data_IF_427495627885
#
_entry.id   IF_427495627885
#
_cell.length_a   1.000
_cell.length_b   1.000
_cell.length_c   1.000
_cell.angle_alpha   90.00
_cell.angle_beta   90.00
_cell.angle_gamma   90.00
#
_symmetry.space_group_name_H-M   'P 1'
#
loop_
_entity.id
_entity.type
_entity.pdbx_description
1 polymer ?
#
# COMPACT_ATOMS: atom_id res chain seq x y z
N UNK A 1 25.21 28.44 -17.98
CA UNK A 1 24.43 27.62 -16.37
C UNK A 1 25.93 26.90 -16.19
N UNK A 2 25.98 26.88 -14.81
CA UNK A 2 27.47 26.17 -14.39
C UNK A 2 26.46 24.84 -14.11
N UNK A 3 26.52 23.54 -15.09
CA UNK A 3 26.70 22.18 -14.78
C UNK A 3 27.09 21.72 -13.25
N UNK A 4 26.35 21.39 -12.61
CA UNK A 4 26.61 20.48 -10.91
C UNK A 4 28.42 19.68 -11.92
N UNK A 5 29.01 19.96 -10.89
CA UNK A 5 30.78 19.22 -11.03
C UNK A 5 30.47 18.08 -10.35
N UNK A 6 29.20 17.30 -9.77
CA UNK A 6 28.82 15.82 -9.81
C UNK A 6 28.36 15.43 -11.06
N UNK A 7 27.62 16.10 -11.51
CA UNK A 7 26.56 15.41 -12.46
C UNK A 7 27.72 14.32 -13.78
N UNK A 8 27.67 13.00 -13.27
CA UNK A 8 28.32 12.24 -13.76
C UNK A 8 29.50 11.25 -12.71
N UNK A 9 29.53 11.69 -11.27
CA UNK A 9 30.18 10.96 -10.62
C UNK A 9 29.32 9.92 -9.84
N UNK A 10 28.48 10.21 -9.35
CA UNK A 10 27.14 9.73 -8.77
C UNK A 10 26.21 9.91 -9.05
N UNK A 11 25.22 8.24 -9.04
CA UNK A 11 24.18 8.35 -9.40
C UNK A 11 22.75 8.94 -7.91
N UNK A 12 22.38 9.41 -8.13
CA UNK A 12 21.24 9.52 -7.18
C UNK A 12 20.34 8.27 -6.58
N UNK A 13 20.94 7.71 -5.58
CA UNK A 13 19.50 6.78 -4.97
C UNK A 13 18.57 7.01 -4.45
N UNK A 14 17.65 6.76 -4.61
CA UNK A 14 16.21 7.18 -4.49
C UNK A 14 15.83 5.81 -2.76
N UNK A 15 16.13 6.59 -1.82
CA UNK A 15 16.11 5.49 -0.66
C UNK A 15 14.23 5.60 -0.53
N UNK A 16 13.59 4.37 -0.61
CA UNK A 16 12.35 4.25 -0.54
C UNK A 16 11.80 3.28 0.29
N UNK A 17 10.61 2.94 0.56
CA UNK A 17 10.03 1.78 1.41
C UNK A 17 11.09 0.83 1.78
N UNK A 18 10.78 0.00 2.70
CA UNK A 18 12.00 -0.84 2.84
C UNK A 18 11.33 -1.85 2.21
N UNK A 19 11.64 -3.55 1.16
CA UNK A 19 11.09 -4.14 0.17
C UNK A 19 10.18 -4.79 1.66
N UNK A 20 9.61 -5.68 0.80
CA UNK A 20 8.09 -6.91 1.83
C UNK A 20 9.47 -7.77 2.04
N UNK A 21 10.15 -8.03 1.78
CA UNK A 21 10.96 -9.27 1.92
C UNK A 21 11.55 -9.28 2.87
N UNK A 22 12.48 -8.24 2.90
CA UNK A 22 13.64 -7.67 3.91
C UNK A 22 13.07 -7.29 5.42
N UNK A 23 11.87 -6.92 5.21
CA UNK A 23 11.65 -6.32 6.56
C UNK A 23 10.61 -7.31 7.19
N UNK A 24 9.71 -8.81 6.45
CA UNK A 24 9.21 -9.38 7.28
C UNK A 24 10.34 -10.44 7.26
N UNK A 25 11.49 -10.45 6.46
CA UNK A 25 12.68 -11.88 6.86
C UNK A 25 13.14 -11.33 8.31
N UNK A 26 12.76 -10.30 8.50
CA UNK A 26 13.68 -9.77 10.00
C UNK A 26 12.85 -9.38 10.66
N UNK A 27 11.29 -9.33 10.75
CA UNK A 27 10.29 -9.50 11.66
C UNK A 27 9.79 -10.72 12.44
N UNK A 28 9.85 -11.87 11.36
CA UNK A 28 9.78 -13.19 11.90
C UNK A 28 10.51 -14.56 13.13
N UNK A 29 12.14 -13.41 12.77
CA UNK A 29 12.76 -13.74 13.72
C UNK A 29 12.79 -13.18 14.98
N UNK A 30 11.13 -12.19 15.27
CA UNK A 30 10.95 -11.75 16.52
C UNK A 30 9.81 -12.28 17.05
N UNK A 31 8.77 -11.77 15.69
CA UNK A 31 7.39 -12.18 16.44
C UNK A 31 6.52 -13.83 15.63
N UNK A 32 5.50 -13.91 15.87
CA UNK A 32 5.08 -14.75 15.52
C UNK A 32 4.62 -14.34 13.86
N UNK A 33 4.10 -15.14 12.80
CA UNK A 33 3.99 -15.11 11.16
C UNK A 33 3.08 -14.04 11.31
N UNK A 34 1.95 -14.26 12.32
CA UNK A 34 0.49 -13.36 11.90
C UNK A 34 0.83 -12.26 11.78
N UNK A 35 1.67 -11.92 13.39
CA UNK A 35 1.81 -10.78 14.15
C UNK A 35 3.01 -9.62 12.99
N UNK A 36 4.01 -10.21 11.96
CA UNK A 36 5.35 -10.16 11.35
C UNK A 36 4.62 -9.92 10.49
N UNK A 37 3.84 -10.44 9.39
CA UNK A 37 3.21 -9.74 8.34
C UNK A 37 2.26 -8.41 8.47
N UNK A 38 1.69 -8.33 9.50
CA UNK A 38 0.98 -7.54 10.03
C UNK A 38 1.66 -6.10 10.65
N UNK A 39 2.74 -6.13 11.40
CA UNK A 39 3.82 -4.91 11.54
C UNK A 39 4.67 -4.84 10.29
N UNK A 40 5.07 -5.45 9.08
CA UNK A 40 5.94 -5.94 8.02
C UNK A 40 5.16 -4.70 7.37
N UNK A 41 3.93 -4.75 6.82
CA UNK A 41 2.64 -3.84 6.44
C UNK A 41 3.16 -2.10 6.58
N UNK A 42 3.28 -1.97 7.55
CA UNK A 42 3.47 -0.94 7.88
C UNK A 42 4.60 -0.31 8.63
N UNK A 43 5.48 -1.17 8.99
CA UNK A 43 7.37 -0.84 9.02
C UNK A 43 8.24 -0.68 8.65
N UNK A 44 7.59 -1.07 7.04
CA UNK A 44 8.14 -0.49 5.56
C UNK A 44 8.90 0.82 5.81
N UNK A 45 7.96 1.76 6.44
CA UNK A 45 7.93 3.36 6.75
C UNK A 45 9.52 2.91 7.74
N UNK A 46 10.57 3.24 8.04
CA UNK A 46 11.71 2.90 8.88
C UNK A 46 11.42 3.99 9.94
N UNK A 47 10.75 5.05 9.88
CA UNK A 47 10.56 5.57 10.92
C UNK A 47 9.49 5.50 12.28
N UNK A 48 8.76 3.97 11.83
CA UNK A 48 8.22 3.12 12.71
C UNK A 48 8.50 2.30 13.21
N UNK A 49 9.92 2.10 12.93
CA UNK A 49 10.45 0.74 13.73
C UNK A 49 11.07 1.12 15.51
N UNK A 50 11.53 2.14 15.17
CA UNK A 50 11.68 2.53 16.67
C UNK A 50 10.90 3.03 17.84
N UNK A 51 9.31 3.06 16.83
CA UNK A 51 8.52 3.72 17.85
C UNK A 51 7.53 2.32 18.36
N UNK A 52 7.67 1.25 18.06
CA UNK A 52 7.05 0.03 17.94
C UNK A 52 7.80 -0.58 19.78
N UNK A 53 6.63 -0.28 20.60
CA UNK A 53 6.73 -1.06 22.01
C UNK A 53 6.80 -2.48 22.40
N UNK A 54 6.07 -2.78 21.61
CA UNK A 54 5.74 -4.56 22.20
C UNK A 54 4.09 -4.58 21.67
N UNK A 55 3.36 -3.57 21.72
CA UNK A 55 2.12 -3.35 21.87
C UNK A 55 1.20 -4.09 20.38
N UNK A 56 -0.07 -4.64 20.27
CA UNK A 56 -0.28 -5.43 19.13
C UNK A 56 -0.87 -4.16 18.21
N UNK A 57 -0.23 -4.96 16.89
CA UNK A 57 -0.56 -4.11 15.55
C UNK A 57 -1.90 -3.22 15.44
N UNK A 58 -2.82 -3.18 16.07
CA UNK A 58 -4.00 -2.23 15.63
C UNK A 58 -3.63 -0.77 16.88
N UNK A 59 -3.23 -1.45 18.29
CA UNK A 59 -2.83 -0.30 19.51
C UNK A 59 -1.85 0.55 18.39
N UNK A 60 -0.68 -0.02 18.03
CA UNK A 60 0.65 0.38 17.41
C UNK A 60 0.34 1.20 16.62
N UNK A 61 -0.69 1.29 15.39
CA UNK A 61 -1.06 2.13 14.53
C UNK A 61 -1.80 2.91 14.55
N UNK A 62 -2.64 2.91 15.36
CA UNK A 62 -3.42 4.10 16.36
C UNK A 62 -2.66 5.42 16.61
N UNK A 63 -2.11 4.79 17.47
CA UNK A 63 -1.06 5.57 18.41
C UNK A 63 -0.39 6.61 17.16
N UNK A 64 -0.05 5.82 16.13
CA UNK A 64 1.40 7.09 14.97
C UNK A 64 0.30 7.86 14.12
N UNK A 65 -0.83 7.06 13.66
CA UNK A 65 -2.65 7.84 13.22
C UNK A 65 -3.17 8.25 13.68
N UNK A 66 -3.51 8.25 14.98
CA UNK A 66 -4.48 8.85 15.81
C UNK A 66 -3.98 9.78 16.81
N UNK A 67 -3.19 9.63 17.27
CA UNK A 67 -2.09 10.58 18.52
C UNK A 67 -1.21 11.02 18.18
N UNK A 68 -0.37 10.42 17.21
CA UNK A 68 0.82 10.91 17.32
C UNK A 68 0.86 12.04 15.34
N UNK A 69 -0.22 11.98 14.93
CA UNK A 69 -0.53 12.18 13.44
C UNK A 69 0.12 13.48 12.76
N UNK A 70 0.69 14.35 13.64
CA UNK A 70 1.63 15.66 13.80
C UNK A 70 2.62 15.34 13.09
N UNK A 71 3.18 13.70 13.46
CA UNK A 71 4.60 13.36 12.95
C UNK A 71 4.61 12.61 11.33
N UNK A 72 3.01 12.66 11.06
CA UNK A 72 2.79 12.31 9.81
C UNK A 72 2.92 13.20 8.61
N UNK A 73 2.59 14.48 9.43
CA UNK A 73 2.33 15.94 8.20
C UNK A 73 3.72 16.48 8.65
N UNK A 74 4.35 16.34 9.56
CA UNK A 74 5.77 16.95 9.34
C UNK A 74 6.86 16.38 8.38
N UNK A 75 6.49 14.51 8.34
CA UNK A 75 7.72 14.22 7.57
C UNK A 75 6.77 14.19 5.84
N UNK A 76 5.85 14.69 5.83
CA UNK A 76 5.59 14.92 4.37
C UNK A 76 5.86 16.62 4.07
N UNK A 77 6.08 17.51 5.23
CA UNK A 77 6.40 18.69 4.96
C UNK A 77 8.04 18.57 4.87
N UNK A 78 8.44 17.79 5.31
CA UNK A 78 9.96 17.37 5.35
C UNK A 78 10.52 16.69 3.84
N UNK A 79 9.63 15.91 3.63
CA UNK A 79 9.36 15.82 2.10
C UNK A 79 9.27 16.40 1.08
N UNK A 80 8.38 17.22 1.18
CA UNK A 80 8.32 18.73 0.20
C UNK A 80 9.58 19.43 0.35
N UNK A 81 10.44 19.72 2.07
CA UNK A 81 11.26 21.30 1.86
C UNK A 81 12.77 20.59 1.04
N UNK A 82 13.06 19.20 0.99
CA UNK A 82 14.28 18.38 0.49
C UNK A 82 13.98 18.71 -0.78
N UNK A 83 12.48 18.65 -1.27
CA UNK A 83 12.48 18.62 -2.87
C UNK A 83 12.36 19.90 -3.29
N UNK A 84 12.82 20.89 -2.75
CA UNK A 84 12.38 22.51 -2.69
C UNK A 84 11.26 22.91 -3.39
N UNK A 85 10.50 21.63 -2.93
CA UNK A 85 9.08 22.50 -2.88
C UNK A 85 7.97 22.90 -2.14
N UNK A 86 6.91 23.55 -2.21
CA UNK A 86 6.13 24.46 -1.17
C UNK A 86 4.74 23.00 -0.96
N UNK A 87 4.83 22.97 0.38
CA UNK A 87 3.27 22.19 0.36
C UNK A 87 2.22 22.61 0.33
N UNK A 88 1.58 22.89 -0.65
CA UNK A 88 0.07 23.79 -1.32
C UNK A 88 -1.12 22.69 -0.62
N UNK A 89 -2.17 24.40 -0.48
CA UNK A 89 -3.46 23.17 -0.26
C UNK A 89 -3.72 22.40 -1.44
N UNK A 90 -3.16 22.29 -2.86
CA UNK A 90 -4.01 21.56 -3.94
C UNK A 90 -3.13 19.86 -3.70
N UNK A 91 -1.75 20.40 -3.27
CA UNK A 91 -1.04 18.91 -3.16
C UNK A 91 -1.76 18.26 -1.54
N UNK A 92 -1.63 18.94 -0.57
CA UNK A 92 -2.53 18.18 0.78
C UNK A 92 -3.87 17.57 0.27
N UNK A 93 -5.06 18.49 -0.43
CA UNK A 93 -6.04 18.03 -0.90
C UNK A 93 -5.87 16.72 -1.97
N UNK A 94 -5.17 16.55 -2.49
CA UNK A 94 -4.85 14.90 -3.27
C UNK A 94 -4.08 14.26 -2.13
N UNK A 95 -3.36 14.35 -1.51
CA UNK A 95 -2.98 13.56 -0.78
C UNK A 95 -4.13 12.65 0.33
N UNK A 96 -4.94 13.58 0.87
CA UNK A 96 -6.29 13.41 1.81
C UNK A 96 -6.77 12.50 0.50
N UNK A 97 -7.13 12.74 -0.77
CA UNK A 97 -8.01 12.24 -1.17
C UNK A 97 -7.68 10.51 -1.27
N UNK A 98 -6.37 10.69 -2.24
CA UNK A 98 -5.67 9.61 -2.56
C UNK A 98 -5.54 8.25 -1.09
N UNK A 99 -5.55 8.89 0.37
CA UNK A 99 -5.40 8.09 1.27
C UNK A 99 -6.99 7.96 1.60
N UNK A 100 -8.10 8.48 1.36
CA UNK A 100 -9.32 8.13 0.93
C UNK A 100 -9.72 7.37 -0.11
N UNK A 101 -8.99 6.49 -0.81
CA UNK A 101 -9.15 5.67 -1.50
C UNK A 101 -9.64 6.50 -3.10
N UNK A 102 -9.82 7.17 -3.19
CA UNK A 102 -9.72 8.39 -4.23
C UNK A 102 -8.71 8.27 -5.17
N UNK A 103 -8.89 7.41 -5.99
CA UNK A 103 -7.45 7.43 -7.00
C UNK A 103 -7.66 7.73 -8.06
N UNK A 104 -8.83 8.12 -8.49
CA UNK A 104 -9.17 8.10 -9.94
C UNK A 104 -8.80 9.54 -10.58
N UNK A 105 -7.79 9.81 -11.21
CA UNK A 105 -8.02 11.41 -11.04
C UNK A 105 -9.04 12.38 -11.63
N UNK A 106 -9.94 11.65 -12.67
CA UNK A 106 -11.57 12.60 -13.17
C UNK A 106 -11.85 12.92 -11.85
N UNK A 107 -12.32 11.96 -10.39
CA UNK A 107 -13.04 11.91 -9.09
C UNK A 107 -12.13 13.06 -8.39
N UNK A 108 -10.80 12.88 -8.88
CA UNK A 108 -9.70 13.53 -7.45
C UNK A 108 -10.07 15.04 -8.26
N UNK A 109 -10.08 15.65 -9.83
CA UNK A 109 -10.01 16.88 -10.16
C UNK A 109 -11.95 17.42 -10.05
N UNK A 110 -12.62 16.64 -10.17
CA UNK A 110 -13.76 16.84 -10.10
C UNK A 110 -14.35 17.56 -8.38
N UNK A 111 -13.94 16.60 -7.57
CA UNK A 111 -13.63 16.84 -6.32
C UNK A 111 -12.48 18.45 -5.30
N UNK A 112 -11.78 18.71 -5.87
CA UNK A 112 -10.83 19.91 -5.76
C UNK A 112 -11.44 20.64 -6.40
N UNK A 113 -12.20 20.88 -7.55
CA UNK A 113 -12.89 21.60 -8.07
C UNK A 113 -14.53 22.11 -7.80
N UNK A 114 -14.98 20.87 -6.90
CA UNK A 114 -16.36 21.78 -6.46
C UNK A 114 -16.24 21.70 -4.49
N UNK A 115 -14.62 21.55 -4.29
CA UNK A 115 -14.39 22.19 -3.13
C UNK A 115 -13.65 23.64 -3.23
N UNK A 116 -13.59 24.36 -4.51
CA UNK A 116 -12.73 25.58 -5.10
C UNK A 116 -11.29 25.42 -4.29
N UNK A 117 -10.61 24.13 -4.53
CA UNK A 117 -9.26 23.85 -4.59
C UNK A 117 -8.40 24.46 -5.97
N UNK A 118 -9.24 24.18 -6.56
CA UNK A 118 -8.97 24.43 -8.29
C UNK A 118 -9.77 25.31 -8.51
N UNK A 119 -9.10 26.69 -10.13
CA UNK A 119 -9.90 27.07 -10.19
C UNK A 119 -10.94 26.25 -11.43
N UNK A 120 -10.21 25.42 -12.70
CA UNK A 120 -10.96 25.00 -13.34
C UNK A 120 -10.82 23.40 -13.00
N UNK A 121 -11.62 22.61 -13.84
CA UNK A 121 -11.70 20.84 -13.33
C UNK A 121 -10.64 19.95 -14.60
N UNK A 122 -9.28 20.72 -14.85
CA UNK A 122 -7.99 20.13 -15.60
C UNK A 122 -7.67 18.83 -15.17
N UNK A 123 -7.97 17.63 -15.51
CA UNK A 123 -7.51 16.31 -15.36
C UNK A 123 -5.79 16.57 -15.77
N UNK A 124 -5.49 17.46 -17.11
CA UNK A 124 -3.98 17.35 -17.18
C UNK A 124 -3.05 18.25 -16.36
N UNK A 125 -4.03 18.99 -15.31
CA UNK A 125 -3.21 19.87 -14.47
C UNK A 125 -3.06 19.03 -13.13
N UNK A 126 -3.65 18.42 -12.71
CA UNK A 126 -4.07 17.30 -11.64
C UNK A 126 -3.13 16.44 -11.81
N UNK A 127 -3.09 15.82 -12.96
CA UNK A 127 -1.94 14.48 -13.26
C UNK A 127 -0.93 15.36 -12.80
N UNK A 128 -0.31 16.65 -13.33
CA UNK A 128 0.73 17.17 -13.00
C UNK A 128 1.28 17.23 -11.36
N UNK A 129 0.71 17.25 -10.37
CA UNK A 129 0.64 17.03 -9.33
C UNK A 129 0.91 15.99 -9.01
N UNK A 130 -0.22 15.03 -9.19
CA UNK A 130 0.50 13.38 -9.01
C UNK A 130 1.67 12.67 -9.30
N UNK A 131 2.14 13.84 -10.72
CA UNK A 131 3.67 13.42 -11.27
C UNK A 131 4.48 13.84 -10.37
N UNK A 132 4.08 15.18 -9.73
CA UNK A 132 5.56 15.50 -8.54
C UNK A 132 5.65 14.67 -7.50
N UNK A 133 3.97 14.07 -6.91
CA UNK A 133 4.29 13.44 -5.68
C UNK A 133 4.57 12.13 -5.84
N UNK A 134 4.57 11.30 -7.20
CA UNK A 134 5.14 10.25 -7.48
C UNK A 134 6.43 10.37 -7.45
N UNK A 135 7.34 11.94 -8.25
CA UNK A 135 8.65 11.87 -8.21
C UNK A 135 9.55 12.42 -6.57
N UNK A 136 8.21 12.44 -5.43
CA UNK A 136 8.82 13.13 -4.58
C UNK A 136 8.41 11.15 -3.57
N UNK A 137 7.72 10.07 -4.31
CA UNK A 137 8.05 9.34 -3.22
C UNK A 137 6.93 8.91 -2.44
N UNK A 138 6.06 10.17 -1.93
CA UNK A 138 4.44 10.08 -1.54
C UNK A 138 3.50 9.28 -2.58
N UNK A 139 2.89 9.07 -3.28
CA UNK A 139 2.71 8.64 -4.25
C UNK A 139 3.38 7.60 -5.36
N UNK A 140 2.47 6.54 -5.30
CA UNK A 140 2.81 5.19 -6.03
C UNK A 140 1.49 4.94 -7.56
N UNK A 141 1.59 4.47 -8.45
CA UNK A 141 0.75 4.34 -9.36
C UNK A 141 1.15 2.07 -10.01
N UNK A 142 0.21 1.99 -9.72
CA UNK A 142 -0.16 0.44 -10.33
C UNK A 142 -0.76 0.29 -11.24
N UNK A 143 -0.53 -0.50 -12.57
CA UNK A 143 -0.81 -0.49 -13.46
C UNK A 143 -2.21 -0.94 -13.59
N UNK A 144 -3.71 -1.06 -14.00
CA UNK A 144 -4.35 -1.65 -14.26
C UNK A 144 -4.49 -2.69 -15.56
N UNK A 145 -4.90 -3.99 -15.28
CA UNK A 145 -4.76 -5.20 -15.99
C UNK A 145 -5.24 -4.94 -17.11
N UNK A 146 -4.59 -5.45 -18.58
CA UNK A 146 -4.70 -5.40 -19.76
C UNK A 146 -5.14 -3.83 -20.11
N UNK A 147 -5.15 -2.74 -19.62
CA UNK A 147 -5.48 -1.13 -19.90
C UNK A 147 -4.05 -0.58 -19.35
N UNK A 148 -4.27 0.62 -20.23
CA UNK A 148 -3.01 1.57 -20.24
C UNK A 148 -3.26 2.44 -18.87
N UNK A 149 -4.78 2.40 -18.03
CA UNK A 149 -4.62 2.86 -16.89
C UNK A 149 -3.96 3.02 -15.70
N UNK A 150 -4.11 3.57 -14.54
CA UNK A 150 -3.12 3.42 -13.71
C UNK A 150 -4.16 3.83 -11.89
N UNK A 151 -3.87 3.19 -11.35
CA UNK A 151 -4.42 3.03 -10.19
C UNK A 151 -3.56 3.83 -9.39
N UNK A 152 -3.82 4.87 -8.85
CA UNK A 152 -2.97 5.53 -7.89
C UNK A 152 -2.91 5.79 -6.34
N UNK A 153 -2.23 5.96 -5.30
CA UNK A 153 -2.33 5.87 -3.80
C UNK A 153 -1.10 6.07 -3.59
N UNK A 154 -1.50 6.40 -2.02
CA UNK A 154 0.02 6.90 -1.12
C UNK A 154 0.72 5.38 -1.11
N UNK A 155 1.87 5.51 -0.80
CA UNK A 155 2.74 5.02 -0.94
C UNK A 155 3.19 4.61 0.65
N UNK A 156 3.40 5.10 1.64
CA UNK A 156 2.79 5.07 2.98
C UNK A 156 2.08 4.49 3.45
N UNK A 157 2.28 3.24 4.18
CA UNK A 157 0.58 2.77 4.41
C UNK A 157 0.19 3.43 6.14
N UNK A 158 1.16 3.94 6.89
CA UNK A 158 0.68 4.70 7.76
C UNK A 158 0.24 6.14 7.14
N UNK A 159 0.53 6.77 5.92
CA UNK A 159 0.19 8.36 5.54
C UNK A 159 -1.03 8.03 5.27
N UNK A 160 -1.81 6.81 4.47
CA UNK A 160 -2.47 6.16 3.96
C UNK A 160 -3.61 6.37 5.24
N UNK A 161 -3.48 5.34 6.03
CA UNK A 161 -4.37 4.97 7.63
C UNK A 161 -4.49 6.71 8.06
N UNK A 162 -3.54 6.98 8.33
CA UNK A 162 -4.04 8.77 8.71
C UNK A 162 -5.19 9.68 8.11
N UNK A 163 -4.46 9.46 6.42
CA UNK A 163 -5.67 10.33 5.81
C UNK A 163 -7.08 9.92 5.82
N UNK A 164 -7.03 8.11 5.67
CA UNK A 164 -8.51 7.97 5.87
C UNK A 164 -9.14 8.11 7.04
N UNK A 165 -8.84 7.93 8.15
CA UNK A 165 -9.03 8.24 9.82
C UNK A 165 -9.33 9.74 9.89
N UNK A 166 -8.51 10.33 9.45
CA UNK A 166 -8.57 11.95 8.97
C UNK A 166 -10.51 12.48 8.53
N UNK A 167 -10.13 11.92 6.85
CA UNK A 167 -11.43 11.98 6.60
C UNK A 167 -12.79 11.50 6.96
N UNK A 168 -12.60 10.46 7.96
CA UNK A 168 -14.08 9.92 8.67
C UNK A 168 -14.43 10.23 10.28
N UNK A 169 -13.73 10.65 10.72
CA UNK A 169 -12.68 10.54 12.43
C UNK A 169 -12.97 12.19 12.31
N UNK A 170 -12.45 12.91 11.51
CA UNK A 170 -11.11 14.27 11.79
C UNK A 170 -10.61 14.30 13.25
N UNK A 171 -9.61 13.33 12.83
CA UNK A 171 -8.46 12.85 13.95
C UNK A 171 -7.21 13.81 14.32
N UNK A 172 -7.21 15.13 12.93
CA UNK A 172 -6.93 16.34 14.08
C UNK A 172 -7.15 17.36 13.93
N UNK A 173 -8.81 16.96 14.47
CA UNK A 173 -9.55 18.31 14.71
C UNK A 173 -10.11 17.83 15.98
N UNK A 174 -9.59 16.56 16.87
CA UNK A 174 -10.58 16.21 18.03
C UNK A 174 -9.64 14.84 18.32
N UNK A 175 -9.66 14.62 20.09
CA UNK A 175 -9.22 13.39 20.45
C UNK A 175 -10.56 12.05 19.99
N UNK A 176 -10.00 11.09 19.32
CA UNK A 176 -10.57 9.76 19.26
C UNK A 176 -9.78 8.64 19.64
N UNK A 177 -10.93 8.14 20.42
CA UNK A 177 -10.23 6.73 21.00
C UNK A 177 -10.30 5.67 20.52
N UNK A 178 -9.18 4.77 20.70
CA UNK A 178 -9.05 3.44 20.23
C UNK A 178 -9.87 2.60 19.65
N UNK A 179 -11.27 2.30 20.57
CA UNK A 179 -12.50 1.71 20.57
C UNK A 179 -13.66 2.37 19.97
N UNK A 180 -13.37 3.45 19.44
CA UNK A 180 -14.27 4.30 18.12
C UNK A 180 -13.91 3.73 16.86
N UNK A 181 -12.07 3.67 16.97
CA UNK A 181 -11.21 3.38 15.35
C UNK A 181 -11.26 1.66 15.17
N UNK A 182 -11.40 1.30 16.40
CA UNK A 182 -10.66 -0.04 16.35
C UNK A 182 -11.38 -1.20 15.32
N UNK A 183 -12.03 -0.92 14.91
CA UNK A 183 -12.91 -1.96 13.90
C UNK A 183 -12.95 -1.12 12.31
N UNK A 184 -12.49 -0.32 12.18
CA UNK A 184 -12.12 0.41 10.92
C UNK A 184 -10.50 0.49 10.96
N UNK A 185 -9.51 0.60 11.90
CA UNK A 185 -8.45 0.40 11.87
C UNK A 185 -7.78 -1.48 11.47
N UNK A 186 -8.42 -2.16 12.08
CA UNK A 186 -8.65 -4.03 11.70
C UNK A 186 -9.21 -3.92 10.52
N UNK A 187 -9.93 -3.00 9.55
CA UNK A 187 -10.17 -3.30 8.28
C UNK A 187 -8.77 -2.59 7.28
N UNK A 188 -8.60 -1.22 7.72
CA UNK A 188 -7.19 -0.95 6.72
C UNK A 188 -6.06 -1.94 6.76
N UNK A 189 -5.57 -2.04 8.15
CA UNK A 189 -4.56 -3.32 8.37
C UNK A 189 -5.15 -4.48 7.53
N UNK A 190 -5.69 -4.82 7.55
CA UNK A 190 -6.26 -6.08 6.42
C UNK A 190 -5.56 -5.41 4.80
N UNK A 191 -5.98 -4.65 4.66
CA UNK A 191 -6.22 -3.94 3.06
C UNK A 191 -4.54 -3.54 3.00
N UNK A 192 -3.94 -3.02 4.03
CA UNK A 192 -2.65 -2.88 3.98
C UNK A 192 -1.46 -4.10 3.56
N UNK A 193 -2.05 -4.88 4.28
CA UNK A 193 -1.57 -6.80 4.44
C UNK A 193 -1.70 -7.37 2.90
N UNK A 194 -3.23 -6.92 2.49
CA UNK A 194 -3.33 -7.43 1.31
C UNK A 194 -2.19 -6.72 -0.05
N UNK A 195 -1.66 -5.63 0.40
CA UNK A 195 -1.23 -4.31 -0.88
C UNK A 195 0.66 -5.16 -0.32
N UNK A 196 0.72 -5.41 0.93
CA UNK A 196 2.27 -5.80 1.09
C UNK A 196 2.60 -6.92 0.48
N UNK A 197 1.15 -7.97 0.36
CA UNK A 197 1.38 -9.60 0.11
C UNK A 197 1.17 -9.43 -2.07
N UNK A 198 0.74 -8.43 -2.18
CA UNK A 198 0.67 -8.01 -3.65
C UNK A 198 1.96 -7.60 -3.94
N UNK A 199 2.67 -6.54 -3.14
CA UNK A 199 4.34 -6.66 -3.59
C UNK A 199 5.16 -7.47 -3.30
N UNK A 200 4.94 -8.37 -2.13
CA UNK A 200 5.92 -8.95 -1.82
C UNK A 200 5.81 -10.48 -3.07
N UNK A 201 4.57 -11.05 -3.71
CA UNK A 201 5.20 -11.60 -5.03
C UNK A 201 5.61 -10.75 -5.81
N UNK A 202 5.39 -9.52 -6.18
CA UNK A 202 6.11 -8.87 -7.28
C UNK A 202 7.32 -8.83 -6.85
N UNK A 203 8.27 -8.84 -5.89
CA UNK A 203 9.44 -9.61 -5.58
C UNK A 203 9.55 -10.86 -6.05
N UNK A 204 9.07 -11.50 -5.36
CA UNK A 204 9.22 -13.18 -4.96
C UNK A 204 9.35 -13.46 -6.45
N UNK A 205 8.30 -13.38 -7.55
CA UNK A 205 8.22 -13.53 -9.31
C UNK A 205 8.95 -12.67 -9.64
N UNK A 206 10.10 -11.82 -9.28
CA UNK A 206 10.72 -10.90 -10.24
C UNK A 206 9.87 -10.26 -11.27
N UNK A 207 8.30 -10.09 -11.01
CA UNK A 207 7.33 -9.62 -11.44
C UNK A 207 6.90 -8.12 -11.41
N UNK A 208 5.97 -7.58 -12.34
CA UNK A 208 5.23 -6.62 -12.15
C UNK A 208 4.05 -6.88 -11.56
N UNK A 209 3.98 -5.82 -10.15
CA UNK A 209 2.05 -5.97 -9.68
C UNK A 209 1.29 -5.52 -11.20
N UNK A 210 0.17 -5.55 -11.33
CA UNK A 210 -0.85 -5.14 -11.70
C UNK A 210 -2.38 -5.48 -10.91
N UNK A 211 -3.20 -4.18 -11.61
CA UNK A 211 -4.31 -4.63 -10.51
C UNK A 211 -5.98 -4.50 -11.35
N UNK A 212 -6.88 -5.69 -11.15
CA UNK A 212 -7.78 -5.67 -11.61
C UNK A 212 -8.99 -5.62 -11.47
N UNK A 213 -9.99 -4.98 -12.01
CA UNK A 213 -10.93 -4.08 -11.33
C UNK A 213 -12.35 -4.99 -11.74
N UNK A 214 -12.14 -5.84 -12.96
CA UNK A 214 -13.35 -6.67 -13.23
C UNK A 214 -12.86 -7.65 -14.00
N UNK A 215 -12.43 -9.27 -13.29
CA UNK A 215 -12.88 -9.36 -12.33
C UNK A 215 -12.41 -8.68 -11.23
N UNK A 216 -13.14 -8.33 -10.52
CA UNK A 216 -11.64 -7.79 -9.01
C UNK A 216 -11.39 -8.50 -8.54
N UNK A 217 -9.26 -8.33 -8.51
CA UNK A 217 -8.51 -9.37 -8.14
C UNK A 217 -7.44 -8.54 -7.75
N UNK A 218 -7.02 -8.82 -6.10
CA UNK A 218 -6.28 -8.06 -5.27
C UNK A 218 -5.10 -8.06 -5.98
N UNK A 219 -4.20 -8.99 -6.93
CA UNK A 219 -2.77 -8.93 -7.54
C UNK A 219 -3.19 -9.76 -8.85
N UNK A 220 -2.39 -8.93 -9.56
CA UNK A 220 -1.91 -10.17 -10.76
C UNK A 220 -0.46 -9.39 -11.15
N UNK A 221 0.55 -10.52 -10.75
CA UNK A 221 1.88 -10.46 -11.34
C UNK A 221 2.38 -10.73 -12.73
N UNK A 222 3.02 -9.94 -13.21
CA UNK A 222 3.51 -9.92 -14.72
C UNK A 222 4.78 -10.12 -15.19
N UNK A 223 5.39 -10.46 -15.72
CA UNK A 223 6.72 -10.40 -16.28
C UNK A 223 6.60 -10.22 -17.88
N UNK A 224 7.37 -9.59 -18.36
CA UNK A 224 7.21 -9.15 -20.05
C UNK A 224 5.85 -9.38 -20.46
N UNK A 225 5.16 -9.30 -20.43
CA UNK A 225 3.06 -9.60 -20.43
C UNK A 225 2.66 -10.22 -20.35
N UNK A 226 3.42 -11.24 -19.84
CA UNK A 226 3.30 -12.86 -19.65
C UNK A 226 2.49 -12.79 -18.08
N UNK A 227 1.49 -13.89 -17.49
CA UNK A 227 1.12 -13.83 -16.02
C UNK A 227 1.37 -14.49 -15.36
N UNK A 228 2.84 -14.49 -14.52
CA UNK A 228 3.08 -15.74 -13.81
C UNK A 228 2.12 -15.77 -12.51
N UNK A 229 1.35 -14.94 -11.88
CA UNK A 229 0.57 -15.49 -10.93
C UNK A 229 -0.54 -14.66 -10.54
N UNK A 230 -1.65 -15.20 -9.78
CA UNK A 230 -3.23 -14.34 -9.76
C UNK A 230 -3.20 -15.15 -8.21
N UNK A 231 -3.70 -13.73 -7.29
CA UNK A 231 -3.69 -13.58 -6.30
C UNK A 231 -5.17 -13.26 -5.70
N UNK A 232 -5.68 -13.53 -4.56
CA UNK A 232 -6.20 -13.38 -3.80
C UNK A 232 -6.52 -13.36 -2.48
N UNK A 233 -6.17 -12.02 -1.18
CA UNK A 233 -5.96 -12.53 -0.08
C UNK A 233 -7.32 -11.97 1.02
N UNK A 234 -7.38 -13.07 1.61
CA UNK A 234 -8.40 -13.23 2.56
C UNK A 234 -8.06 -13.56 4.18
N UNK A 235 -7.68 -12.21 4.64
CA UNK A 235 -6.39 -11.79 5.91
C UNK A 235 -7.94 -11.87 6.96
N UNK A 236 -8.20 -12.92 6.97
CA UNK A 236 -9.47 -13.62 8.16
C UNK A 236 -9.88 -14.73 7.90
N UNK A 237 -10.79 -14.73 8.47
CA UNK A 237 -11.30 -16.23 8.57
C UNK A 237 -12.40 -16.25 7.18
N UNK A 238 -11.90 -17.14 6.14
CA UNK A 238 -12.42 -18.10 4.82
C UNK A 238 -13.05 -18.82 5.01
N UNK A 239 -13.62 -19.23 4.22
CA UNK A 239 -14.76 -20.08 3.63
C UNK A 239 -14.20 -21.07 2.60
N UNK A 240 -14.96 -22.25 2.19
CA UNK A 240 -14.77 -23.15 0.99
C UNK A 240 -15.63 -22.39 0.09
N UNK A 241 -16.43 -21.77 0.50
CA UNK A 241 -17.53 -20.70 -0.62
C UNK A 241 -15.74 -19.59 -1.38
N UNK A 242 -15.60 -19.10 -0.42
CA UNK A 242 -14.45 -18.39 -1.14
C UNK A 242 -13.41 -18.50 -1.99
N UNK A 243 -12.96 -19.97 -1.54
CA UNK A 243 -12.47 -20.83 -2.31
C UNK A 243 -12.71 -21.00 -3.52
N UNK A 244 -14.06 -21.50 -3.55
CA UNK A 244 -15.16 -21.41 -5.53
C UNK A 244 -15.01 -20.44 -5.62
N UNK A 245 -15.46 -19.19 -5.22
CA UNK A 245 -15.50 -17.69 -6.05
C UNK A 245 -14.71 -17.10 -6.82
N UNK A 246 -13.54 -17.49 -5.78
CA UNK A 246 -12.03 -16.82 -6.16
C UNK A 246 -11.34 -18.21 -7.61
N UNK A 247 -11.57 -19.67 -7.68
CA UNK A 247 -11.72 -20.36 -8.48
C UNK A 247 -12.10 -20.13 -9.84
N UNK A 248 -13.60 -19.66 -10.07
CA UNK A 248 -14.63 -19.51 -10.78
C UNK A 248 -14.16 -18.30 -11.67
N UNK A 249 -13.49 -16.88 -10.91
CA UNK A 249 -13.21 -15.82 -11.25
C UNK A 249 -12.02 -15.48 -11.96
N UNK A 250 -10.67 -16.61 -11.60
CA UNK A 250 -9.40 -16.85 -12.28
C UNK A 250 -9.40 -18.03 -13.28
N UNK A 251 -10.27 -19.49 -13.14
CA UNK A 251 -10.15 -20.43 -13.84
C UNK A 251 -9.75 -20.40 -15.51
N UNK A 252 -10.04 -19.32 -16.14
CA UNK A 252 -9.50 -19.36 -17.79
C UNK A 252 -8.37 -18.15 -17.63
N UNK A 253 -7.73 -17.88 -16.98
CA UNK A 253 -6.69 -17.38 -16.25
C UNK A 253 -5.44 -18.01 -16.53
N UNK A 254 -4.26 -17.92 -17.07
CA UNK A 254 -2.93 -18.42 -16.69
C UNK A 254 -2.43 -17.56 -15.84
N UNK A 255 -1.30 -18.68 -15.56
CA UNK A 255 -0.08 -18.36 -14.28
C UNK A 255 -0.95 -19.34 -13.30
N UNK A 256 -0.08 -18.98 -12.04
CA UNK A 256 -0.16 -19.69 -10.40
C UNK A 256 -1.28 -18.88 -9.84
N UNK A 257 -2.12 -19.78 -9.46
CA UNK A 257 -3.65 -18.96 -8.78
C UNK A 257 -3.23 -19.52 -7.28
N UNK A 258 -2.92 -18.23 -6.73
CA UNK A 258 -2.80 -17.82 -5.41
C UNK A 258 -3.97 -17.43 -4.65
N UNK A 259 -4.06 -18.12 -2.89
CA UNK A 259 -4.97 -18.04 -2.72
C UNK A 259 -4.21 -17.62 -1.30
N UNK A 260 -4.53 -15.86 -0.20
CA UNK A 260 -3.69 -16.26 1.52
C UNK A 260 -4.50 -15.76 2.13
N UNK A 261 -4.37 -16.49 3.02
CA UNK A 261 -5.15 -16.62 4.62
C UNK A 261 -4.23 -16.31 5.30
N UNK A 262 -4.83 -15.68 6.95
CA UNK A 262 -4.36 -15.95 7.80
C UNK A 262 -3.60 -16.96 8.62
N UNK A 263 -4.94 -18.06 8.41
CA UNK A 263 -4.57 -19.81 8.90
C UNK A 263 -4.90 -20.19 7.85
N UNK A 264 -4.51 -21.34 7.62
CA UNK A 264 -5.53 -22.21 6.49
C UNK A 264 -5.53 -23.53 7.21
N UNK A 265 -6.65 -24.47 6.62
CA UNK A 265 -7.30 -25.67 6.64
C UNK A 265 -6.75 -26.92 5.99
N UNK A 266 -6.04 -26.68 4.39
CA UNK A 266 -5.66 -27.06 3.31
C UNK A 266 -5.20 -26.14 2.57
N UNK A 267 -3.55 -27.05 2.00
CA UNK A 267 -2.62 -26.27 0.85
C UNK A 267 -3.09 -26.05 -0.10
N UNK A 268 -4.32 -26.82 -0.91
CA UNK A 268 -4.41 -26.23 -2.05
C UNK A 268 -5.95 -26.85 -2.09
N UNK A 269 -6.93 -25.85 -3.57
CA UNK A 269 -7.83 -26.23 -3.80
C UNK A 269 -8.46 -26.47 -5.33
N UNK A 270 -8.39 -27.50 -5.85
CA UNK A 270 -8.16 -27.55 -7.22
C UNK A 270 -6.73 -27.42 -7.28
N UNK A 271 -6.95 -26.17 -8.39
CA UNK A 271 -5.64 -25.93 -8.74
C UNK A 271 -4.91 -24.35 -7.98
N UNK A 272 -5.40 -24.19 -7.12
CA UNK A 272 -4.96 -22.76 -6.32
C UNK A 272 -4.06 -23.63 -5.22
N UNK A 273 -3.24 -22.64 -5.24
CA UNK A 273 -2.12 -22.84 -4.00
C UNK A 273 -2.71 -21.77 -3.09
N UNK A 274 -2.91 -22.43 -1.61
CA UNK A 274 -3.29 -22.11 -0.48
C UNK A 274 -2.11 -21.29 0.12
N UNK A 275 -2.07 -20.44 0.41
CA UNK A 275 -0.83 -20.30 1.87
C UNK A 275 -1.25 -19.25 2.78
N UNK A 276 -0.44 -19.68 3.65
CA UNK A 276 -0.70 -18.89 5.54
C UNK A 276 0.85 -17.73 5.51
N UNK A 277 0.46 -17.34 6.51
CA UNK A 277 1.91 -16.27 7.09
C UNK A 277 2.96 -17.34 7.33
N UNK A 278 2.64 -19.08 8.08
CA UNK A 278 4.33 -19.14 7.56
C UNK A 278 4.60 -19.71 6.64
N UNK A 279 4.01 -20.47 5.58
CA UNK A 279 4.20 -20.77 4.04
C UNK A 279 4.76 -19.07 3.76
N UNK A 280 4.43 -18.04 3.84
CA UNK A 280 5.00 -17.20 3.33
C UNK A 280 6.89 -16.58 4.20
N UNK A 281 6.50 -16.81 5.67
CA UNK A 281 7.89 -16.72 5.89
C UNK A 281 9.08 -17.81 5.33
N UNK A 282 8.14 -19.25 5.15
CA UNK A 282 9.21 -20.07 4.44
C UNK A 282 9.75 -19.78 3.03
N UNK A 283 8.94 -18.43 2.24
CA UNK A 283 9.94 -18.79 0.76
C UNK A 283 10.97 -17.38 1.17
N UNK A 284 10.79 -16.55 1.97
CA UNK A 284 11.67 -15.70 2.33
C UNK A 284 13.30 -16.49 2.78
N UNK A 285 13.43 -17.13 3.34
CA UNK A 285 14.60 -17.95 3.97
C UNK A 285 14.91 -18.53 2.55
N UNK A 286 14.15 -18.93 1.34
CA UNK A 286 14.89 -19.63 -0.16
C UNK A 286 15.05 -18.40 -0.73
N UNK A 287 15.42 -17.37 -0.52
CA UNK A 287 15.95 -15.96 -1.64
C UNK A 287 17.03 -15.41 -0.78
N UNK A 288 17.32 -15.83 0.23
CA UNK A 288 18.68 -15.94 0.33
C UNK A 288 19.59 -16.80 0.37
#
# INVERSE_FOLDING_TARGET
EPKSPLLGFFTPYKLSLIKPIDIFSTLIRRYDPVKSLELASYMRDPWLIPLYGGEDTVSFIYKDSCKYWQIVKALIGEVFAEEERTLTKTYEAILSLLGSRVWRVKDITGILYAKRVIREPSSSHVSGFIKNLMEMDLVESIKLFKTRRKYYRLKSPIMETFYYLENKFDVSEREVSLDEVRLVLEKIIRLEVEDFIAEFFAHYYNGRREYSLDPEIDFIITLRKRILAIGEVKWGKYTRQDLKKFYKKVETLPGVKIFITKEKDQSYYRDIRIYDARDLANMTFKHD
#
